data_IF_048162109059
#
_entry.id   IF_048162109059
#
_cell.length_a   1.000
_cell.length_b   1.000
_cell.length_c   1.000
_cell.angle_alpha   90.00
_cell.angle_beta   90.00
_cell.angle_gamma   90.00
#
_symmetry.space_group_name_H-M   'P 1'
#
loop_
_entity.id
_entity.type
_entity.pdbx_description
1 polymer ?
#
# COMPACT_ATOMS: atom_id res chain seq x y z
N UNK A 1 -5.07 9.38 1.32
CA UNK A 1 -6.59 8.69 0.08
C UNK A 1 -7.46 8.02 0.49
N UNK A 2 -8.39 8.43 -0.31
CA UNK A 2 -10.12 7.75 0.02
C UNK A 2 -9.37 5.98 -0.03
N UNK A 3 -10.03 4.98 0.20
CA UNK A 3 -9.57 3.32 0.13
C UNK A 3 -10.24 3.30 -1.12
N UNK A 4 -11.33 3.54 -1.98
CA UNK A 4 -11.97 3.50 -2.92
C UNK A 4 -10.90 3.77 -4.08
N UNK A 5 -10.09 4.89 -4.18
CA UNK A 5 -8.73 5.50 -4.88
C UNK A 5 -7.89 4.41 -4.78
N UNK A 6 -7.56 4.35 -3.69
CA UNK A 6 -6.45 3.06 -3.48
C UNK A 6 -6.64 1.75 -4.21
N UNK A 7 -8.07 1.17 -4.02
CA UNK A 7 -8.19 0.41 -4.53
C UNK A 7 -8.79 0.07 -6.06
N UNK A 8 -9.07 1.63 -6.73
CA UNK A 8 -9.13 1.78 -8.07
C UNK A 8 -7.76 1.88 -8.41
N UNK A 9 -6.59 2.58 -7.92
CA UNK A 9 -5.34 2.05 -8.33
C UNK A 9 -4.39 1.14 -8.54
N UNK A 10 -4.75 0.30 -7.72
CA UNK A 10 -4.68 -1.24 -7.66
C UNK A 10 -4.82 -2.16 -8.97
N UNK A 11 -6.00 -1.84 -9.40
CA UNK A 11 -7.01 -2.46 -10.75
C UNK A 11 -6.57 -2.32 -11.64
N UNK A 12 -6.34 -0.51 -12.13
CA UNK A 12 -5.74 0.60 -12.80
C UNK A 12 -3.98 -0.26 -13.40
N UNK A 13 -3.79 -0.34 -12.02
CA UNK A 13 -2.06 -0.93 -12.09
C UNK A 13 -2.49 -2.87 -12.74
N UNK A 14 -3.48 -2.68 -12.82
CA UNK A 14 -3.48 -4.77 -13.31
C UNK A 14 -3.26 -5.13 -11.85
N UNK A 15 -2.64 -4.72 -10.22
CA UNK A 15 -2.62 -5.38 -9.28
C UNK A 15 -3.83 -5.31 -8.55
N UNK A 16 -5.75 -6.16 -8.37
CA UNK A 16 -5.73 -6.14 -7.57
C UNK A 16 -5.86 -6.49 -6.04
N UNK A 17 -6.59 -6.18 -5.59
CA UNK A 17 -6.27 -6.26 -3.66
C UNK A 17 -6.39 -7.72 -3.46
N UNK A 18 -6.79 -8.90 -4.40
CA UNK A 18 -6.36 -10.46 -4.28
C UNK A 18 -5.15 -10.67 -4.64
N UNK A 19 -4.84 -10.21 -5.93
CA UNK A 19 -3.47 -10.94 -6.44
C UNK A 19 -2.55 -9.75 -5.26
N UNK A 20 -2.58 -8.75 -4.73
CA UNK A 20 -2.27 -8.00 -3.64
C UNK A 20 -1.20 -9.42 -2.65
N UNK A 21 -2.81 -9.68 -2.34
CA UNK A 21 -2.94 -11.07 -1.14
C UNK A 21 -2.57 -12.20 -1.55
N UNK A 22 -2.38 -12.64 -2.63
CA UNK A 22 -1.73 -14.04 -3.19
C UNK A 22 -0.50 -13.50 -3.45
N UNK A 23 0.21 -12.41 -3.67
CA UNK A 23 1.49 -12.27 -3.67
C UNK A 23 1.98 -12.19 -2.40
N UNK A 24 1.73 -11.84 -1.39
CA UNK A 24 2.14 -11.92 -0.12
C UNK A 24 2.01 -12.91 0.78
N UNK A 25 0.91 -14.02 0.16
CA UNK A 25 0.61 -15.24 1.08
C UNK A 25 0.12 -14.93 2.10
N UNK A 26 -1.07 -13.59 2.07
CA UNK A 26 -1.98 -13.28 2.84
C UNK A 26 -3.24 -13.72 2.94
N UNK A 27 -4.22 -13.38 3.62
CA UNK A 27 -5.82 -13.32 3.65
C UNK A 27 -6.01 -12.12 2.68
N UNK A 28 -7.48 -11.98 1.85
CA UNK A 28 -7.78 -10.69 1.27
C UNK A 28 -8.14 -9.99 1.92
N UNK A 29 -8.94 -10.47 3.44
CA UNK A 29 -8.90 -9.69 4.29
C UNK A 29 -7.92 -8.48 4.85
N UNK A 30 -7.24 -9.30 5.73
CA UNK A 30 -5.59 -8.33 5.80
C UNK A 30 -5.15 -7.32 4.59
N UNK A 31 -5.74 -7.31 3.27
CA UNK A 31 -4.94 -6.27 2.09
C UNK A 31 -6.69 -5.49 2.69
N UNK A 32 -7.63 -5.62 2.66
CA UNK A 32 -8.88 -4.71 2.91
C UNK A 32 -8.57 -4.01 4.35
N UNK A 33 -8.19 -5.01 4.91
CA UNK A 33 -7.93 -4.08 6.51
C UNK A 33 -7.19 -3.06 6.39
N UNK A 34 -5.83 -2.95 5.84
CA UNK A 34 -4.94 -1.92 5.31
C UNK A 34 -5.18 -0.97 4.28
N UNK A 35 -6.07 -1.37 3.10
CA UNK A 35 -6.70 -0.29 2.00
C UNK A 35 -7.61 0.65 3.08
N UNK A 36 -8.63 0.23 3.44
CA UNK A 36 -9.05 0.93 4.96
C UNK A 36 -8.70 1.76 6.08
N UNK A 37 -7.33 1.26 6.27
CA UNK A 37 -6.73 1.94 7.40
C UNK A 37 -7.14 1.53 8.48
N UNK A 38 -7.74 -0.03 8.70
CA UNK A 38 -8.29 -0.31 10.02
C UNK A 38 -7.57 -1.49 10.11
N UNK A 39 -6.18 -1.74 9.57
CA UNK A 39 -5.32 -2.64 9.90
C UNK A 39 -4.14 -1.85 9.51
N UNK A 40 -2.90 -2.19 10.38
CA UNK A 40 -1.16 -1.68 10.33
C UNK A 40 -0.38 -2.86 9.65
N UNK A 41 0.22 -3.22 7.99
CA UNK A 41 1.01 -3.56 8.03
C UNK A 41 2.21 -2.94 6.62
N UNK A 42 3.48 -2.46 7.41
CA UNK A 42 4.22 -2.26 6.39
C UNK A 42 4.43 -2.87 5.54
N UNK A 43 4.43 -4.34 5.17
CA UNK A 43 4.75 -4.92 4.23
C UNK A 43 3.28 -4.84 3.08
N UNK A 44 2.35 -5.25 3.50
CA UNK A 44 1.43 -4.66 2.66
C UNK A 44 1.43 -3.24 2.13
N UNK A 45 1.45 -2.21 2.69
CA UNK A 45 1.61 -0.98 2.74
C UNK A 45 2.49 -0.31 1.72
N UNK A 46 3.56 -1.05 1.36
CA UNK A 46 5.06 -0.91 0.65
C UNK A 46 4.26 -1.67 -0.02
N UNK A 47 4.26 -2.28 -0.43
CA UNK A 47 3.91 -3.39 -1.72
C UNK A 47 2.80 -2.76 -2.73
N UNK A 48 2.00 -1.95 -1.81
CA UNK A 48 0.80 -1.45 -3.03
C UNK A 48 1.01 -0.27 -3.39
N UNK A 49 2.20 0.77 -2.23
CA UNK A 49 2.94 2.14 -2.88
C UNK A 49 3.81 1.07 -4.01
N UNK A 50 4.63 0.32 -3.95
CA UNK A 50 5.39 -0.11 -5.05
C UNK A 50 4.59 -0.43 -6.26
N UNK A 51 4.02 -1.10 -6.09
CA UNK A 51 2.38 -1.13 -7.32
C UNK A 51 2.13 -0.56 -8.19
N UNK A 52 1.42 0.77 -6.95
CA UNK A 52 0.74 1.90 -7.92
C UNK A 52 1.74 3.11 -8.11
N UNK A 53 2.97 3.41 -7.05
CA UNK A 53 3.94 4.24 -8.01
C UNK A 53 3.72 5.73 -6.97
N UNK A 54 2.56 5.68 -5.94
CA UNK A 54 2.24 6.53 -5.32
C UNK A 54 2.76 6.11 -3.42
N UNK A 55 3.15 7.02 -2.74
CA UNK A 55 4.38 6.97 -1.51
C UNK A 55 3.38 7.07 -0.45
N UNK A 56 3.02 6.07 0.66
CA UNK A 56 2.95 5.58 1.42
C UNK A 56 2.41 6.80 2.38
N UNK A 57 3.32 7.89 2.57
CA UNK A 57 2.49 8.92 3.32
C UNK A 57 1.50 10.24 2.58
N UNK A 58 1.10 9.44 0.92
CA UNK A 58 0.16 9.97 0.12
C UNK A 58 -1.22 9.20 0.36
N UNK A 59 -0.77 7.76 0.47
CA UNK A 59 -1.56 7.05 0.73
C UNK A 59 -2.56 7.02 1.77
N UNK A 60 -1.61 6.68 3.17
CA UNK A 60 -2.04 6.80 4.62
C UNK A 60 -1.35 7.84 5.11
N UNK A 61 -1.74 8.94 4.85
CA UNK A 61 -0.80 9.87 5.97
C UNK A 61 -0.66 9.58 7.39
N UNK A 62 0.08 10.16 7.48
CA UNK A 62 0.66 9.34 9.05
C UNK A 62 0.34 8.29 9.86
N UNK A 63 0.47 7.20 8.97
CA UNK A 63 -0.27 5.90 9.40
C UNK A 63 1.31 4.64 9.16
N UNK A 64 2.07 5.41 8.79
CA UNK A 64 3.62 4.47 8.68
C UNK A 64 4.53 5.70 8.66
N UNK A 65 5.19 5.81 9.77
CA UNK A 65 6.12 6.94 10.00
C UNK A 65 7.03 6.49 9.69
N UNK A 66 7.65 4.99 9.37
CA UNK A 66 8.99 4.18 9.34
C UNK A 66 9.33 4.16 7.91
N UNK A 67 8.09 4.03 7.18
CA UNK A 67 8.52 4.12 5.88
C UNK A 67 8.25 5.22 5.33
N UNK A 68 7.59 6.32 5.54
CA UNK A 68 7.21 7.94 5.41
C UNK A 68 8.85 8.27 5.58
N UNK A 69 9.58 7.84 6.59
CA UNK A 69 10.89 8.67 6.92
C UNK A 69 11.90 7.93 5.73
N UNK A 70 11.81 6.99 5.39
CA UNK A 70 12.67 6.18 4.38
C UNK A 70 12.52 6.82 3.08
N UNK A 71 11.34 6.92 2.68
CA UNK A 71 10.84 8.24 1.50
C UNK A 71 11.17 9.36 1.25
N UNK A 72 11.38 10.02 2.70
CA UNK A 72 12.41 10.85 2.72
C UNK A 72 13.58 11.12 2.67
N UNK A 73 14.28 9.79 3.52
CA UNK A 73 15.88 9.76 3.21
C UNK A 73 16.37 9.23 1.49
N UNK A 74 15.21 9.02 1.07
CA UNK A 74 15.71 8.91 -0.38
C UNK A 74 16.18 7.08 -0.71
N UNK A 75 15.93 6.01 0.61
CA UNK A 75 16.54 5.01 0.43
C UNK A 75 15.42 4.02 0.06
N UNK A 76 14.34 4.72 -0.14
CA UNK A 76 13.40 3.84 -1.59
C UNK A 76 13.23 4.67 -2.49
N UNK A 77 13.89 3.49 -3.04
CA UNK A 77 13.67 3.72 -4.79
C UNK A 77 12.12 3.43 -5.24
N UNK A 78 10.83 4.60 -5.89
CA UNK A 78 10.06 3.91 -6.76
C UNK A 78 10.66 2.96 -8.33
N UNK A 79 10.53 2.38 -8.33
CA UNK A 79 11.12 0.97 -9.01
C UNK A 79 9.70 0.85 -10.42
#
# INVERSE_FOLDING_TARGET
MHPADIKAALEKAGKPPSRVARALKLRPSTVSQVIHDKGKSRRVAGYISDAIGIPVSQLWPGSYPALELAEIRGTRRAA
#
